data_IF_848341401033
#
_entry.id   IF_848341401033
#
_cell.length_a   1.000
_cell.length_b   1.000
_cell.length_c   1.000
_cell.angle_alpha   90.00
_cell.angle_beta   90.00
_cell.angle_gamma   90.00
#
_symmetry.space_group_name_H-M   'P 1'
#
loop_
_entity.id
_entity.type
_entity.pdbx_description
1 polymer ?
#
# COMPACT_ATOMS: atom_id res chain seq x y z
N UNK A 1 14.76 -5.76 14.29
CA UNK A 1 15.08 -6.38 13.12
C UNK A 1 13.97 -7.37 12.33
N UNK A 2 13.91 -7.90 12.61
CA UNK A 2 13.22 -9.31 11.95
C UNK A 2 11.19 -8.61 11.74
N UNK A 3 10.78 -8.37 12.63
CA UNK A 3 9.65 -8.11 12.23
C UNK A 3 9.44 -6.58 10.98
N UNK A 4 10.03 -6.11 10.85
CA UNK A 4 10.29 -4.79 10.01
C UNK A 4 10.59 -5.28 8.53
N UNK A 5 11.40 -6.30 8.45
CA UNK A 5 11.85 -7.05 7.13
C UNK A 5 10.41 -8.10 6.51
N UNK A 6 10.14 -8.54 7.80
CA UNK A 6 8.49 -9.57 7.14
C UNK A 6 7.67 -8.52 7.06
N UNK A 7 6.95 -7.82 7.08
CA UNK A 7 5.94 -6.29 6.78
C UNK A 7 6.48 -5.54 5.63
N UNK A 8 7.93 -5.48 5.35
CA UNK A 8 8.34 -4.77 4.14
C UNK A 8 8.00 -5.40 3.17
N UNK A 9 8.46 -7.30 2.95
CA UNK A 9 8.12 -8.10 2.18
C UNK A 9 6.82 -8.75 1.65
N UNK A 10 6.28 -8.63 2.88
CA UNK A 10 4.36 -8.69 2.56
C UNK A 10 4.16 -7.60 1.96
N UNK A 11 4.30 -6.40 2.45
CA UNK A 11 3.67 -4.83 1.10
C UNK A 11 4.04 -5.23 0.13
N UNK A 12 5.47 -5.04 -0.58
CA UNK A 12 6.01 -5.67 -1.46
C UNK A 12 5.42 -6.45 -2.44
N UNK A 13 4.70 -8.16 -1.84
CA UNK A 13 4.30 -8.75 -2.16
C UNK A 13 3.03 -9.00 -2.70
N UNK A 14 2.09 -8.37 -1.83
CA UNK A 14 0.79 -7.79 -2.13
C UNK A 14 0.73 -6.65 -2.91
N UNK A 15 1.76 -5.69 -2.91
CA UNK A 15 1.48 -4.70 -4.49
C UNK A 15 1.65 -5.49 -5.28
N UNK A 16 2.71 -6.13 -5.87
CA UNK A 16 2.49 -7.41 -6.57
C UNK A 16 1.34 -8.03 -7.17
N UNK A 17 1.05 -9.09 -6.30
CA UNK A 17 -0.03 -10.06 -5.82
C UNK A 17 -1.77 -9.16 -6.51
N UNK A 18 -1.81 -7.59 -5.68
CA UNK A 18 -3.03 -6.83 -6.51
C UNK A 18 -3.08 -6.72 -8.01
N UNK A 19 -1.88 -6.41 -8.34
CA UNK A 19 -1.87 -6.07 -10.01
C UNK A 19 -1.83 -7.10 -10.79
N UNK A 20 -1.58 -8.83 -10.25
CA UNK A 20 -2.24 -9.92 -10.82
C UNK A 20 -3.58 -10.67 -10.82
N UNK A 21 -4.04 -10.22 -9.50
CA UNK A 21 -5.02 -10.43 -8.78
C UNK A 21 -6.13 -9.11 -8.61
N UNK A 22 -6.74 -8.52 -9.26
CA UNK A 22 -7.50 -6.90 -8.98
C UNK A 22 -8.98 -7.51 -7.80
N UNK A 23 -9.09 -8.42 -8.13
CA UNK A 23 -10.22 -9.40 -6.62
C UNK A 23 -9.51 -9.18 -5.43
N UNK A 24 -8.31 -9.24 -4.67
CA UNK A 24 -7.78 -8.54 -3.96
C UNK A 24 -8.23 -7.36 -3.13
N UNK A 25 -8.35 -6.06 -4.26
CA UNK A 25 -9.12 -5.55 -3.71
C UNK A 25 -10.60 -5.45 -2.98
N UNK A 26 -10.55 -5.31 -1.87
CA UNK A 26 -11.45 -5.71 -1.18
C UNK A 26 -13.18 -5.33 -1.65
N UNK A 27 -13.26 -3.70 -2.06
CA UNK A 27 -13.85 -2.93 -2.72
C UNK A 27 -14.65 -3.09 -3.83
N UNK A 28 -13.57 -4.05 -4.55
CA UNK A 28 -13.69 -4.32 -6.14
C UNK A 28 -14.18 -5.10 -5.73
N UNK A 29 -13.63 -6.25 -4.93
CA UNK A 29 -14.30 -8.11 -5.16
C UNK A 29 -15.72 -8.25 -4.77
N UNK A 30 -15.96 -7.58 -3.60
CA UNK A 30 -17.20 -7.00 -3.13
C UNK A 30 -18.73 -6.43 -4.28
N UNK A 31 -18.21 -5.84 -5.04
CA UNK A 31 -18.28 -4.30 -5.89
C UNK A 31 -19.72 -5.56 -7.00
N UNK A 32 -21.16 -5.33 -6.95
CA UNK A 32 -21.85 -5.42 -7.96
C UNK A 32 -20.89 -5.62 -9.22
N UNK A 33 -21.88 -6.86 -10.41
CA UNK A 33 -20.88 -6.35 -11.54
C UNK A 33 -21.07 -5.75 -12.45
N UNK A 34 -22.57 -4.82 -12.36
CA UNK A 34 -22.86 -3.72 -13.40
C UNK A 34 -21.65 -2.47 -12.66
N UNK A 35 -21.33 -2.14 -11.33
CA UNK A 35 -20.41 -1.32 -11.06
C UNK A 35 -19.05 -1.19 -11.25
N UNK A 36 -18.21 -3.00 -10.85
CA UNK A 36 -17.20 -3.06 -11.47
C UNK A 36 -16.89 -2.53 -13.36
N UNK A 37 -17.78 -2.38 -13.67
CA UNK A 37 -17.79 -1.94 -15.24
C UNK A 37 -17.06 -0.57 -15.26
N UNK A 38 -17.46 0.07 -14.14
CA UNK A 38 -17.25 1.75 -14.41
C UNK A 38 -16.33 1.49 -13.46
N UNK A 39 -15.26 0.96 -12.94
CA UNK A 39 -14.18 0.88 -12.25
C UNK A 39 -12.72 0.73 -13.24
N UNK A 40 -11.92 1.33 -13.85
CA UNK A 40 -10.24 1.91 -14.19
C UNK A 40 -9.75 1.06 -13.19
N UNK A 41 -10.08 -0.54 -13.41
CA UNK A 41 -9.05 -1.75 -12.96
C UNK A 41 -8.07 -1.75 -12.91
N UNK A 42 -7.64 -1.60 -14.32
CA UNK A 42 -6.11 -1.11 -14.96
C UNK A 42 -5.14 -0.39 -13.92
N UNK A 43 -5.93 1.11 -14.05
CA UNK A 43 -4.93 2.06 -13.41
C UNK A 43 -5.31 1.87 -11.91
N UNK A 44 -6.47 1.60 -11.06
CA UNK A 44 -6.22 1.12 -9.60
C UNK A 44 -5.22 0.43 -9.26
N UNK A 45 -5.49 -0.95 -10.01
CA UNK A 45 -4.60 -2.08 -9.32
C UNK A 45 -3.08 -1.52 -9.68
N UNK A 46 -2.79 -0.77 -10.67
CA UNK A 46 -1.52 0.06 -10.39
C UNK A 46 -1.14 0.90 -9.75
N UNK A 47 -1.70 1.46 -9.46
CA UNK A 47 -2.15 2.94 -8.25
C UNK A 47 -2.05 2.09 -6.94
N UNK A 48 -2.04 0.85 -6.44
CA UNK A 48 -1.94 0.31 -5.14
C UNK A 48 -1.18 -0.54 -5.11
N UNK A 49 -0.65 -1.01 -6.42
CA UNK A 49 0.79 -1.71 -6.50
C UNK A 49 1.74 -1.02 -6.05
N UNK A 50 1.61 0.08 -6.69
CA UNK A 50 2.81 1.43 -6.28
C UNK A 50 2.67 1.98 -4.93
N UNK A 51 1.61 2.18 -4.41
CA UNK A 51 1.35 2.66 -3.11
C UNK A 51 2.08 1.33 -2.24
N UNK A 52 1.68 0.30 -2.47
CA UNK A 52 1.86 -0.92 -1.59
C UNK A 52 4.05 -1.10 -1.60
N UNK A 53 4.16 -1.06 -2.70
CA UNK A 53 5.86 -1.19 -2.77
C UNK A 53 6.41 0.17 -2.39
N UNK A 54 5.54 0.63 -2.35
CA UNK A 54 6.65 2.05 -2.31
C UNK A 54 6.66 2.76 -0.39
N UNK A 55 5.45 2.27 0.22
CA UNK A 55 5.79 1.79 1.54
C UNK A 55 6.54 0.51 2.00
N UNK A 56 6.31 -0.10 1.35
CA UNK A 56 7.08 -1.60 1.55
C UNK A 56 9.14 -1.59 1.47
N UNK A 57 9.06 -0.41 0.51
CA UNK A 57 10.52 -0.17 0.23
C UNK A 57 11.05 0.95 1.42
N UNK A 58 10.22 2.22 1.79
CA UNK A 58 10.50 3.49 2.82
C UNK A 58 10.26 2.89 3.93
N UNK A 59 9.81 2.12 3.96
CA UNK A 59 9.88 1.56 5.95
C UNK A 59 11.25 0.80 6.07
N UNK A 60 11.88 0.18 5.75
CA UNK A 60 13.61 -0.39 5.63
C UNK A 60 14.82 0.91 5.66
N UNK A 61 14.21 1.62 4.37
CA UNK A 61 14.77 2.54 4.46
C UNK A 61 14.87 4.20 5.57
N UNK A 62 13.47 4.23 6.09
CA UNK A 62 13.76 5.16 6.87
C UNK A 62 13.95 5.25 8.04
N UNK A 63 13.79 3.78 8.45
CA UNK A 63 14.18 2.88 9.76
C UNK A 63 15.71 3.22 9.86
N UNK A 64 16.58 2.49 8.71
CA UNK A 64 18.21 2.44 8.54
C UNK A 64 18.64 3.57 8.64
N UNK A 65 18.25 4.95 7.85
CA UNK A 65 18.19 6.20 8.51
C UNK A 65 18.48 6.21 9.37
N UNK A 66 17.33 6.73 10.15
CA UNK A 66 17.17 6.66 11.94
C UNK A 66 18.13 6.02 12.31
N UNK A 67 18.57 4.89 12.30
CA UNK A 67 19.75 4.27 13.25
C UNK A 67 20.86 4.80 12.86
N UNK A 68 20.96 5.40 11.60
CA UNK A 68 22.48 5.28 11.28
C UNK A 68 22.28 7.23 11.81
N UNK A 69 21.43 8.17 12.67
CA UNK A 69 21.58 9.46 12.63
C UNK A 69 21.21 9.21 14.50
N UNK A 70 21.38 8.23 14.81
CA UNK A 70 21.20 7.91 16.13
C UNK A 70 20.01 8.19 16.80
N UNK A 71 18.74 7.84 15.99
CA UNK A 71 17.06 8.00 16.41
C UNK A 71 16.63 6.58 16.91
N UNK A 72 17.72 5.93 17.87
CA UNK A 72 17.09 4.62 17.94
C UNK A 72 15.63 4.60 18.24
N UNK A 73 15.01 5.18 19.20
CA UNK A 73 14.00 5.19 19.92
C UNK A 73 12.96 5.68 18.48
N UNK A 74 13.14 6.29 17.64
CA UNK A 74 12.01 6.22 16.63
C UNK A 74 11.98 5.49 15.75
N UNK A 75 13.44 5.03 15.16
CA UNK A 75 13.26 3.44 14.05
C UNK A 75 12.21 2.83 14.44
N UNK A 76 12.20 2.06 15.40
CA UNK A 76 10.62 1.46 15.84
C UNK A 76 9.48 1.99 15.20
N UNK A 77 9.12 3.24 15.45
CA UNK A 77 8.07 3.91 15.11
C UNK A 77 8.05 4.34 13.43
N UNK A 78 9.08 4.25 12.95
CA UNK A 78 8.70 4.47 11.47
C UNK A 78 7.65 3.63 10.76
N UNK A 79 7.89 2.35 10.67
CA UNK A 79 6.37 1.61 10.51
C UNK A 79 5.33 2.34 10.48
N UNK A 80 4.73 2.81 11.42
CA UNK A 80 3.40 3.77 11.53
C UNK A 80 3.33 4.73 11.17
N UNK A 81 4.11 5.57 11.19
CA UNK A 81 4.65 6.94 10.59
C UNK A 81 4.59 6.69 9.12
N UNK A 82 4.51 5.22 8.91
CA UNK A 82 4.67 5.43 6.79
C UNK A 82 3.04 4.67 6.03
N UNK A 83 2.98 3.86 7.13
CA UNK A 83 1.84 2.99 6.72
C UNK A 83 0.65 3.66 6.49
N UNK A 84 0.28 4.24 8.14
CA UNK A 84 -0.87 5.19 8.83
C UNK A 84 -1.20 6.35 7.80
N UNK A 85 -0.41 7.01 7.29
CA UNK A 85 -0.73 8.10 6.23
C UNK A 85 -1.15 7.47 4.78
N UNK A 86 0.15 6.47 4.76
CA UNK A 86 -0.13 5.80 3.06
C UNK A 86 -1.00 5.67 2.93
N UNK A 87 -1.78 4.24 3.84
CA UNK A 87 -3.00 3.75 3.48
C UNK A 87 -4.05 5.33 3.45
N UNK A 88 -4.44 6.04 4.03
CA UNK A 88 -5.15 7.07 4.28
C UNK A 88 -5.43 7.25 2.69
N UNK A 89 -3.89 8.01 2.51
CA UNK A 89 -4.39 8.60 1.09
C UNK A 89 -4.34 7.74 0.28
N UNK A 90 -3.53 6.40 -0.24
CA UNK A 90 -4.38 5.32 -1.15
C UNK A 90 -6.10 5.18 -1.04
N UNK A 91 -6.78 5.13 0.03
CA UNK A 91 -7.92 4.68 0.10
C UNK A 91 -8.80 5.97 -0.65
N UNK A 92 -8.17 7.18 -0.29
CA UNK A 92 -9.06 8.51 -0.35
C UNK A 92 -9.00 8.53 -2.28
N UNK A 93 -7.03 8.37 -2.64
CA UNK A 93 -6.96 8.59 -3.77
C UNK A 93 -7.63 7.75 -4.55
N UNK A 94 -7.56 6.08 -3.91
CA UNK A 94 -8.32 4.95 -5.10
C UNK A 94 -9.93 5.45 -5.63
N UNK A 95 -10.56 6.41 -4.78
CA UNK A 95 -11.83 7.13 -5.09
C UNK A 95 -11.72 7.01 -6.75
N UNK A 96 -10.69 7.97 -7.17
CA UNK A 96 -10.80 8.72 -8.54
C UNK A 96 -10.87 7.54 -9.77
N UNK A 97 -10.61 6.48 -9.43
CA UNK A 97 -10.77 5.48 -10.23
C UNK A 97 -12.04 4.50 -9.98
N UNK A 98 -13.05 5.21 -9.35
CA UNK A 98 -14.34 4.15 -8.89
C UNK A 98 -14.92 6.01 -9.91
N UNK A 99 -15.75 5.58 -11.43
CA UNK A 99 -16.69 6.07 -11.85
C UNK A 99 -18.14 6.12 -11.66
N UNK A 100 -18.36 5.26 -10.74
CA UNK A 100 -19.63 4.88 -9.72
C UNK A 100 -20.28 6.12 -9.57
N UNK A 101 -21.89 6.35 -9.93
CA UNK A 101 -22.29 7.64 -9.27
C UNK A 101 -23.27 7.41 -8.78
#
# INVERSE_FOLDING_TARGET
>A
MNHTLITSTILIAAGVAVKIFPNLIAGYNTMPEDQKKNVDIGALSSFIRVALISMGLLIPITRYLLEVMGYKQLSGLAMFFIIFPGVIYMVVRAQRFDHNK
#
